data_IF_191819323052
#
_entry.id   IF_191819323052
#
_cell.length_a   1.000
_cell.length_b   1.000
_cell.length_c   1.000
_cell.angle_alpha   90.00
_cell.angle_beta   90.00
_cell.angle_gamma   90.00
#
_symmetry.space_group_name_H-M   'P 1'
#
loop_
_entity.id
_entity.type
_entity.pdbx_description
1 polymer ?
#
# COMPACT_ATOMS: atom_id res chain seq x y z
N UNK A 1 4.13 9.61 -19.40
CA UNK A 1 5.27 9.43 -19.23
C UNK A 1 5.85 7.90 -19.35
N UNK A 2 6.77 7.97 -19.37
CA UNK A 2 7.72 6.37 -19.69
C UNK A 2 8.91 6.64 -18.31
N UNK A 3 8.06 6.34 -16.54
CA UNK A 3 8.95 6.76 -15.72
C UNK A 3 8.97 5.28 -14.90
N UNK A 4 8.51 4.48 -15.13
CA UNK A 4 8.08 3.51 -13.77
C UNK A 4 9.52 2.68 -14.01
N UNK A 5 9.51 1.86 -13.17
CA UNK A 5 10.75 1.55 -12.59
C UNK A 5 10.87 0.18 -14.09
N UNK A 6 10.17 -0.73 -14.37
CA UNK A 6 10.04 -1.80 -14.51
C UNK A 6 10.47 -1.49 -16.07
N UNK A 7 10.04 0.01 -16.57
CA UNK A 7 10.70 0.30 -18.05
C UNK A 7 11.96 0.57 -18.07
N UNK A 8 12.43 1.31 -17.32
CA UNK A 8 13.69 1.77 -17.09
C UNK A 8 14.64 0.26 -17.33
N UNK A 9 14.26 -0.54 -16.09
CA UNK A 9 15.31 -2.08 -16.42
C UNK A 9 15.01 -2.56 -17.63
N UNK A 10 13.86 -2.80 -18.36
CA UNK A 10 13.52 -2.99 -19.77
C UNK A 10 14.25 -2.76 -20.55
N UNK A 11 14.25 -1.04 -20.59
CA UNK A 11 15.27 -0.75 -21.18
C UNK A 11 17.03 -0.69 -21.72
N UNK A 12 17.11 -1.03 -20.03
CA UNK A 12 18.47 -1.45 -19.88
C UNK A 12 18.77 -2.73 -20.23
N UNK A 13 17.62 -3.85 -20.83
CA UNK A 13 17.99 -5.25 -20.53
C UNK A 13 18.50 -6.15 -19.20
N UNK A 14 18.35 -5.51 -17.83
CA UNK A 14 18.55 -5.64 -17.04
C UNK A 14 20.13 -5.86 -17.20
N UNK A 15 20.60 -5.01 -17.71
CA UNK A 15 22.16 -4.38 -16.95
C UNK A 15 22.57 -3.36 -16.80
N UNK A 16 21.21 -2.81 -15.28
CA UNK A 16 21.80 -1.71 -14.22
C UNK A 16 21.19 -2.57 -12.88
N UNK A 17 21.72 -1.67 -11.99
CA UNK A 17 21.27 -2.04 -10.86
C UNK A 17 19.66 -0.91 -10.13
N UNK A 18 18.95 -1.34 -9.54
CA UNK A 18 17.83 -0.05 -9.45
C UNK A 18 17.99 -0.63 -7.82
N UNK A 19 17.66 1.39 -7.49
CA UNK A 19 17.65 1.67 -6.66
C UNK A 19 16.12 2.11 -5.65
N UNK A 20 15.33 1.33 -4.97
CA UNK A 20 14.26 1.90 -5.04
C UNK A 20 13.88 2.81 -3.53
N UNK A 21 13.89 3.68 -4.27
CA UNK A 21 13.70 5.36 -3.12
C UNK A 21 12.23 5.43 -2.50
N UNK A 22 12.12 4.89 -0.96
CA UNK A 22 10.86 4.87 0.05
C UNK A 22 10.49 6.17 -0.26
N UNK A 23 9.52 6.63 0.36
CA UNK A 23 8.63 7.74 1.65
C UNK A 23 9.65 8.06 2.89
N UNK A 24 9.80 8.82 2.93
CA UNK A 24 11.31 9.11 4.22
C UNK A 24 10.44 8.23 5.76
N UNK A 25 11.43 7.26 6.17
CA UNK A 25 10.76 6.50 7.25
C UNK A 25 10.77 7.74 8.41
N UNK A 26 9.82 6.92 9.17
CA UNK A 26 9.57 7.84 10.62
C UNK A 26 10.60 8.28 11.26
N UNK A 27 11.99 7.68 11.49
CA UNK A 27 13.35 8.11 11.88
C UNK A 27 13.27 8.99 11.32
N UNK A 28 13.53 9.42 10.24
CA UNK A 28 13.86 10.50 8.60
C UNK A 28 12.95 11.82 9.11
N UNK A 29 11.65 11.70 9.50
CA UNK A 29 10.79 12.43 9.53
C UNK A 29 10.88 13.45 10.79
N UNK A 30 11.34 12.71 12.04
CA UNK A 30 11.47 13.08 13.31
C UNK A 30 13.16 13.98 13.20
N UNK A 31 14.33 13.67 12.60
CA UNK A 31 15.20 14.22 12.37
C UNK A 31 15.01 15.76 12.15
N UNK A 32 14.13 16.18 10.97
CA UNK A 32 13.39 17.49 10.85
C UNK A 32 11.94 17.79 11.18
N UNK A 33 11.10 17.36 11.90
CA UNK A 33 9.86 17.51 12.40
C UNK A 33 10.45 18.19 14.16
N UNK A 34 9.34 19.54 14.02
CA UNK A 34 10.09 20.47 15.20
C UNK A 34 8.76 19.91 16.14
N UNK A 35 8.99 19.00 16.72
CA UNK A 35 8.05 19.01 18.16
C UNK A 35 8.13 17.44 18.55
N UNK A 36 7.39 16.95 19.63
CA UNK A 36 8.14 15.69 20.17
C UNK A 36 7.38 14.46 19.90
N UNK A 37 8.06 13.48 20.11
CA UNK A 37 7.70 11.97 19.19
C UNK A 37 6.35 11.61 18.97
N UNK A 38 5.13 12.15 20.12
CA UNK A 38 3.48 11.65 20.15
C UNK A 38 2.97 12.13 18.89
N UNK A 39 3.72 14.07 19.17
CA UNK A 39 3.39 14.92 18.12
C UNK A 39 3.70 14.43 16.35
N UNK A 40 4.91 13.86 16.21
CA UNK A 40 5.15 14.04 15.18
C UNK A 40 4.86 12.20 14.64
N UNK A 41 4.77 11.49 15.15
CA UNK A 41 3.91 10.36 14.95
C UNK A 41 1.88 10.25 14.74
N UNK A 42 1.65 11.38 15.51
CA UNK A 42 0.00 12.01 15.28
C UNK A 42 0.57 12.17 13.89
N UNK A 43 1.27 13.27 13.41
CA UNK A 43 1.38 13.88 11.80
C UNK A 43 1.93 12.59 11.06
N UNK A 44 2.47 12.43 11.11
CA UNK A 44 3.04 10.79 10.06
C UNK A 44 2.04 9.84 10.24
N UNK A 45 1.18 9.49 11.10
CA UNK A 45 0.19 8.43 10.72
C UNK A 45 -0.93 9.05 9.89
N UNK A 46 -1.18 10.12 10.08
CA UNK A 46 -2.22 11.31 8.97
C UNK A 46 -1.53 11.41 7.93
N UNK A 47 -0.21 11.86 7.94
CA UNK A 47 0.12 12.40 6.67
C UNK A 47 0.94 11.80 6.17
N UNK A 48 1.62 10.77 6.50
CA UNK A 48 2.79 10.04 5.91
C UNK A 48 4.00 10.70 5.26
N UNK A 49 4.94 9.69 5.03
CA UNK A 49 6.52 10.38 5.00
C UNK A 49 6.49 10.85 3.37
N UNK A 50 5.84 11.12 2.72
CA UNK A 50 6.50 12.38 1.53
C UNK A 50 6.98 13.40 1.58
N UNK A 51 8.26 13.72 1.19
CA UNK A 51 9.09 14.77 1.81
C UNK A 51 8.50 16.32 1.74
N UNK A 52 7.71 16.53 1.12
CA UNK A 52 7.09 17.74 1.03
C UNK A 52 6.29 17.77 2.13
N UNK A 53 5.31 16.70 2.29
CA UNK A 53 4.42 17.39 3.73
C UNK A 53 4.87 17.80 5.01
N UNK A 54 6.23 16.99 5.00
CA UNK A 54 6.80 17.64 6.30
C UNK A 54 7.58 19.18 6.03
N UNK A 55 7.42 20.02 5.19
CA UNK A 55 7.75 20.92 4.97
C UNK A 55 6.64 21.86 5.55
N UNK A 56 5.35 21.58 5.21
CA UNK A 56 4.12 22.34 5.05
C UNK A 56 3.80 22.96 6.63
N UNK A 57 3.38 24.10 6.74
CA UNK A 57 3.00 24.65 8.18
C UNK A 57 1.57 24.13 8.40
N UNK A 58 0.50 23.83 7.68
CA UNK A 58 -0.87 23.53 8.30
C UNK A 58 -1.15 22.07 7.39
N UNK A 59 -2.53 21.56 8.69
CA UNK A 59 -2.45 20.57 8.00
C UNK A 59 -3.78 20.43 7.09
N UNK A 60 -4.05 21.47 6.44
CA UNK A 60 -4.96 21.58 5.40
C UNK A 60 -4.35 21.59 3.86
N UNK A 61 -2.93 22.23 4.46
CA UNK A 61 -1.84 21.81 3.18
C UNK A 61 -1.64 20.35 2.94
N UNK A 62 -1.01 19.90 3.80
CA UNK A 62 -0.46 18.56 3.61
C UNK A 62 -2.25 17.69 3.53
N UNK A 63 -3.32 17.83 3.78
CA UNK A 63 -4.36 17.15 2.92
C UNK A 63 -4.48 17.73 1.53
N UNK A 64 -4.43 18.80 1.26
CA UNK A 64 -4.71 19.97 -0.31
C UNK A 64 -3.77 18.87 -1.12
N UNK A 65 -2.65 18.86 -0.51
CA UNK A 65 -1.41 18.28 -1.29
C UNK A 65 -1.35 16.81 -1.32
N UNK A 66 -1.57 16.28 -0.97
CA UNK A 66 -1.88 14.75 -0.52
C UNK A 66 -2.94 14.00 -1.28
N UNK A 67 -3.86 14.59 -1.37
CA UNK A 67 -5.11 14.65 -2.16
C UNK A 67 -5.11 15.02 -3.78
N UNK A 68 -4.24 16.59 -4.21
CA UNK A 68 -3.84 16.52 -5.41
C UNK A 68 -2.90 15.81 -6.24
N UNK A 69 -1.88 15.24 -5.36
CA UNK A 69 -1.29 14.36 -5.47
C UNK A 69 -1.11 13.15 -5.98
N UNK A 70 -2.63 12.16 -5.40
CA UNK A 70 -2.98 11.26 -5.36
C UNK A 70 -3.50 11.50 -6.61
N UNK A 71 -4.78 11.76 -6.72
CA UNK A 71 -5.80 11.94 -8.36
C UNK A 71 -5.34 12.70 -9.27
N UNK A 72 -4.77 13.77 -9.17
CA UNK A 72 -4.37 14.65 -10.70
C UNK A 72 -3.00 14.01 -10.83
N UNK A 73 -1.90 13.28 -10.09
CA UNK A 73 -0.75 12.82 -10.88
C UNK A 73 -0.98 11.34 -10.96
N UNK A 74 -0.89 10.42 -9.48
CA UNK A 74 -0.94 9.14 -9.50
C UNK A 74 -1.91 8.39 -10.43
N UNK A 75 -3.22 8.71 -10.06
CA UNK A 75 -4.43 8.04 -10.72
C UNK A 75 -4.41 8.42 -11.97
N UNK A 76 -4.38 9.50 -12.76
CA UNK A 76 -4.43 10.11 -13.84
C UNK A 76 -3.62 9.56 -14.70
N UNK A 77 -1.99 9.02 -14.28
CA UNK A 77 -1.03 8.35 -14.57
C UNK A 77 -1.24 7.62 -14.92
N UNK A 78 -1.94 6.36 -13.82
CA UNK A 78 -2.42 5.28 -14.40
C UNK A 78 -2.65 4.43 -14.87
N UNK A 79 -4.51 5.83 -15.10
CA UNK A 79 -5.36 5.30 -15.80
C UNK A 79 -4.95 5.60 -17.38
N UNK A 80 -4.07 6.72 -18.05
CA UNK A 80 -3.69 7.33 -18.90
C UNK A 80 -2.43 6.22 -19.57
N UNK A 81 -1.46 5.87 -19.39
CA UNK A 81 -0.50 4.97 -19.78
C UNK A 81 -1.02 3.85 -19.63
N UNK A 82 -2.06 3.05 -19.05
CA UNK A 82 -2.55 1.83 -18.79
C UNK A 82 -4.27 1.72 -20.27
N UNK A 83 -4.28 3.19 -20.77
CA UNK A 83 -5.50 3.03 -21.61
C UNK A 83 -6.74 2.65 -20.75
N UNK A 84 -6.91 2.58 -19.22
CA UNK A 84 -8.20 1.81 -18.53
C UNK A 84 -9.22 2.93 -18.63
N UNK A 85 -10.00 2.45 -19.54
CA UNK A 85 -11.17 2.59 -19.78
C UNK A 85 -12.59 3.17 -18.71
N UNK A 86 -12.38 1.74 -18.06
CA UNK A 86 -13.20 1.81 -16.89
C UNK A 86 -13.07 2.06 -15.66
N UNK A 87 -13.01 3.23 -15.40
CA UNK A 87 -12.19 4.65 -14.45
C UNK A 87 -13.01 4.32 -13.43
N UNK A 88 -14.39 4.40 -13.15
CA UNK A 88 -14.91 3.95 -12.13
C UNK A 88 -14.56 2.53 -11.02
N UNK A 89 -14.31 1.38 -12.00
CA UNK A 89 -13.43 0.31 -11.52
C UNK A 89 -12.05 -0.01 -10.78
N UNK A 90 -11.69 1.14 -10.93
CA UNK A 90 -10.11 0.75 -10.32
C UNK A 90 -9.94 1.85 -9.39
N UNK A 91 -10.94 2.62 -9.71
CA UNK A 91 -11.43 4.05 -8.04
C UNK A 91 -11.84 2.59 -6.83
N UNK A 92 -12.85 2.18 -7.43
CA UNK A 92 -13.62 1.35 -6.27
C UNK A 92 -12.63 -0.09 -5.85
N UNK A 93 -11.83 -0.34 -7.01
CA UNK A 93 -10.54 -1.03 -6.23
C UNK A 93 -9.47 -0.19 -5.03
N UNK A 94 -9.56 0.96 -5.76
CA UNK A 94 -8.28 1.53 -4.99
C UNK A 94 -9.27 1.54 -3.36
N UNK A 95 -10.43 1.82 -3.56
CA UNK A 95 -11.14 2.24 -1.75
C UNK A 95 -10.96 1.28 -1.34
N UNK A 96 -11.58 0.17 -1.82
CA UNK A 96 -11.37 -1.36 -1.17
C UNK A 96 -9.99 -1.67 -0.61
N UNK A 97 -9.23 -1.53 -1.47
CA UNK A 97 -7.65 -1.92 -0.63
C UNK A 97 -7.28 -0.90 0.42
N UNK A 98 -7.59 0.69 -0.03
CA UNK A 98 -7.28 1.67 1.08
C UNK A 98 -7.81 1.78 2.45
N UNK A 99 -9.29 1.17 2.25
CA UNK A 99 -10.30 0.61 3.59
C UNK A 99 -9.74 -0.51 3.95
N UNK A 100 -9.52 -1.90 3.27
CA UNK A 100 -8.84 -3.02 3.68
C UNK A 100 -7.84 -3.06 3.94
N UNK A 101 -6.90 -1.76 3.91
CA UNK A 101 -5.17 -1.93 4.42
C UNK A 101 -4.81 -2.78 5.46
N UNK A 102 -4.14 -3.37 5.49
CA UNK A 102 -3.64 -4.66 6.04
C UNK A 102 -4.52 -5.63 6.58
N UNK A 103 -5.51 -6.11 5.56
CA UNK A 103 -6.60 -7.14 5.84
C UNK A 103 -6.51 -8.21 4.73
N UNK A 104 -6.69 -9.49 5.22
CA UNK A 104 -6.83 -11.00 4.22
C UNK A 104 -7.43 -10.90 3.26
N UNK A 105 -6.61 -10.29 2.11
CA UNK A 105 -7.84 -10.46 0.51
C UNK A 105 -7.29 -11.21 -0.80
N UNK A 106 -7.36 -10.89 -1.12
CA UNK A 106 -7.10 -11.56 -3.09
C UNK A 106 -8.26 -11.35 -4.10
N UNK A 107 -7.35 -11.28 -5.20
CA UNK A 107 -8.25 -10.98 -6.34
C UNK A 107 -9.49 -11.78 -6.64
N UNK A 108 -10.31 -12.92 -5.90
CA UNK A 108 -11.16 -13.85 -6.05
C UNK A 108 -12.38 -13.21 -5.46
N UNK A 109 -11.54 -12.53 -4.37
CA UNK A 109 -12.86 -11.82 -2.94
C UNK A 109 -13.10 -10.92 -3.53
N UNK A 110 -12.12 -9.96 -4.23
CA UNK A 110 -12.45 -8.11 -4.17
C UNK A 110 -13.39 -8.43 -5.82
N UNK A 111 -13.40 -9.39 -6.84
CA UNK A 111 -14.29 -9.69 -7.75
C UNK A 111 -15.72 -10.03 -7.09
N UNK A 112 -15.72 -11.26 -6.22
CA UNK A 112 -16.87 -11.42 -5.72
C UNK A 112 -17.85 -9.87 -4.70
N UNK A 113 -16.74 -9.52 -4.65
CA UNK A 113 -17.24 -8.06 -3.80
C UNK A 113 -18.03 -6.84 -5.01
N UNK A 114 -17.14 -6.83 -6.15
CA UNK A 114 -17.44 -5.92 -7.26
C UNK A 114 -18.76 -6.27 -7.79
N UNK A 115 -19.35 -7.61 -7.94
CA UNK A 115 -20.12 -8.44 -8.54
C UNK A 115 -21.24 -8.37 -7.80
N UNK A 116 -21.31 -8.79 -6.11
CA UNK A 116 -22.19 -8.73 -5.11
C UNK A 116 -23.01 -7.25 -4.82
N UNK A 117 -21.79 -6.39 -4.88
CA UNK A 117 -22.47 -5.16 -4.19
C UNK A 117 -22.39 -3.86 -5.05
N UNK A 118 -21.60 -3.92 -6.40
CA UNK A 118 -21.89 -3.32 -7.53
C UNK A 118 -22.30 -3.33 -8.76
N UNK A 119 -22.52 -4.53 -8.80
CA UNK A 119 -23.07 -5.19 -10.00
C UNK A 119 -22.26 -5.08 -10.94
N UNK A 120 -20.95 -5.25 -11.02
CA UNK A 120 -20.20 -4.92 -12.08
C UNK A 120 -19.47 -6.55 -12.83
N UNK A 121 -19.28 -6.68 -13.82
CA UNK A 121 -19.20 -7.72 -14.09
C UNK A 121 -17.72 -7.56 -14.66
N UNK A 122 -16.88 -6.95 -14.20
CA UNK A 122 -15.18 -6.79 -13.59
C UNK A 122 -14.65 -8.14 -13.95
N UNK A 123 -13.73 -8.42 -14.85
CA UNK A 123 -12.78 -10.43 -14.60
C UNK A 123 -11.98 -9.64 -13.34
N UNK A 124 -11.61 -11.22 -13.03
CA UNK A 124 -10.63 -11.75 -12.10
C UNK A 124 -9.33 -10.99 -12.74
N UNK A 125 -9.04 -11.22 -13.74
CA UNK A 125 -7.30 -10.85 -14.64
C UNK A 125 -7.56 -9.46 -14.49
N UNK A 126 -8.88 -8.81 -14.79
CA UNK A 126 -8.41 -6.89 -15.26
C UNK A 126 -8.43 -6.43 -13.32
N UNK A 127 -8.80 -7.01 -12.30
CA UNK A 127 -8.82 -6.93 -11.08
C UNK A 127 -7.12 -6.93 -10.52
N UNK A 128 -6.74 -7.95 -11.16
CA UNK A 128 -4.81 -8.53 -11.10
C UNK A 128 -4.18 -7.54 -11.96
N UNK A 129 -4.69 -7.06 -13.24
CA UNK A 129 -3.99 -6.59 -13.99
C UNK A 129 -3.87 -5.09 -13.23
N UNK A 130 -5.04 -4.49 -12.28
CA UNK A 130 -5.10 -3.12 -12.06
C UNK A 130 -4.29 -2.96 -10.47
N UNK A 131 -4.19 -4.20 -9.61
CA UNK A 131 -3.36 -4.28 -8.42
C UNK A 131 -1.64 -4.09 -8.85
N UNK A 132 -1.38 -4.95 -10.02
CA UNK A 132 -0.13 -4.82 -10.95
C UNK A 132 0.08 -3.56 -11.24
N UNK A 133 -0.75 -2.35 -11.93
CA UNK A 133 -0.54 -1.36 -12.49
C UNK A 133 -0.38 -0.45 -11.10
N UNK A 134 -1.42 -0.70 -9.84
CA UNK A 134 -0.86 0.04 -8.74
C UNK A 134 0.48 -0.28 -7.84
N UNK A 135 0.76 -1.62 -8.13
CA UNK A 135 2.38 -1.84 -7.69
C UNK A 135 3.12 -1.17 -8.16
N UNK A 136 3.20 -0.97 -9.96
CA UNK A 136 3.96 -0.74 -10.55
C UNK A 136 4.68 1.19 -10.35
N UNK A 137 3.10 1.96 -9.94
CA UNK A 137 3.42 3.07 -9.27
C UNK A 137 3.79 3.31 -8.28
N UNK A 138 4.14 2.26 -7.08
CA UNK A 138 4.18 2.68 -6.04
C UNK A 138 3.34 3.30 -5.04
N UNK A 139 2.06 2.62 -5.55
CA UNK A 139 1.06 2.80 -4.47
C UNK A 139 0.88 1.85 -3.69
N UNK A 140 0.46 0.33 -3.77
CA UNK A 140 0.53 -0.54 -3.23
C UNK A 140 1.51 -1.47 -2.99
N UNK A 141 1.68 -2.22 -2.05
CA UNK A 141 2.78 -3.69 -2.08
C UNK A 141 2.31 -4.59 -1.27
N UNK A 142 2.42 -5.45 -1.83
CA UNK A 142 1.86 -7.22 -1.11
C UNK A 142 2.63 -8.07 -0.28
N UNK A 143 2.49 -8.24 0.90
CA UNK A 143 2.90 -8.88 2.06
C UNK A 143 1.94 -10.49 1.60
N UNK A 144 3.02 -11.31 1.67
CA UNK A 144 2.67 -12.74 1.24
C UNK A 144 2.40 -13.60 2.30
N UNK A 145 1.79 -15.28 2.60
CA UNK A 145 1.64 -15.58 3.68
C UNK A 145 3.17 -16.68 3.88
N UNK A 146 3.50 -16.79 4.72
CA UNK A 146 4.53 -17.57 5.22
C UNK A 146 4.47 -18.62 5.41
N UNK A 147 3.01 -19.25 6.02
CA UNK A 147 2.66 -20.24 6.24
C UNK A 147 1.78 -21.58 4.91
N UNK A 148 2.25 -20.66 3.99
CA UNK A 148 1.52 -21.37 2.51
C UNK A 148 2.74 -21.93 1.68
N UNK A 149 2.21 -23.28 1.52
CA UNK A 149 3.23 -24.43 0.38
C UNK A 149 2.61 -24.84 -0.68
N UNK A 150 3.51 -25.00 -1.88
CA UNK A 150 2.86 -25.44 -2.97
C UNK A 150 1.81 -24.96 -3.86
N UNK A 151 0.78 -26.15 -3.83
CA UNK A 151 -0.76 -24.91 -4.94
C UNK A 151 -1.00 -24.37 -4.20
N UNK A 152 -1.04 -24.71 -2.98
CA UNK A 152 -1.79 -23.43 -2.17
C UNK A 152 -1.96 -22.16 -1.78
N UNK A 153 -0.35 -21.50 -2.85
CA UNK A 153 -0.18 -20.17 -3.02
C UNK A 153 -0.97 -20.17 -3.89
N UNK A 154 -1.91 -20.80 -5.05
CA UNK A 154 -2.67 -20.31 -5.98
C UNK A 154 -4.39 -19.62 -5.12
N UNK A 155 -4.51 -17.97 -4.91
CA UNK A 155 -5.56 -17.69 -4.41
C UNK A 155 -5.62 -17.70 -3.13
N UNK A 156 -4.43 -17.66 -2.51
CA UNK A 156 -4.33 -17.86 -1.19
C UNK A 156 -4.36 -16.14 -0.93
N UNK A 157 -5.48 -15.31 0.54
CA UNK A 157 -5.34 -14.17 0.65
C UNK A 157 -3.78 -13.90 1.30
N UNK A 158 -3.75 -12.79 0.62
CA UNK A 158 -2.37 -11.64 1.05
C UNK A 158 -2.35 -10.58 1.60
N UNK A 159 -1.85 -9.96 2.35
CA UNK A 159 -2.27 -8.67 2.68
C UNK A 159 -1.45 -7.28 1.88
N UNK A 160 -2.41 -6.10 1.32
CA UNK A 160 -1.93 -5.13 0.64
C UNK A 160 -1.88 -4.10 1.77
N UNK A 161 -0.56 -3.20 1.60
CA UNK A 161 -0.25 -2.01 2.59
C UNK A 161 0.39 -0.97 1.45
N UNK A 162 0.10 0.66 1.79
CA UNK A 162 0.37 1.43 0.91
C UNK A 162 1.81 1.84 0.85
N UNK A 163 2.31 2.33 -0.13
CA UNK A 163 3.79 2.41 0.43
C UNK A 163 4.00 3.76 1.43
N UNK A 164 3.35 5.15 1.26
CA UNK A 164 2.43 6.01 1.91
C UNK A 164 1.48 5.95 2.91
N UNK A 165 1.52 5.83 4.01
CA UNK A 165 0.44 6.53 4.91
C UNK A 165 -0.71 7.26 4.17
N UNK A 166 -0.15 8.63 4.15
CA UNK A 166 -0.58 10.47 4.01
C UNK A 166 -1.44 10.29 2.64
N UNK A 167 -0.92 9.15 1.65
CA UNK A 167 -1.71 9.03 0.41
C UNK A 167 -2.67 8.21 0.64
N UNK A 168 -2.45 7.06 1.41
CA UNK A 168 -3.99 6.09 1.41
C UNK A 168 -4.70 7.20 2.21
N UNK A 169 -4.50 7.72 3.36
CA UNK A 169 -5.50 8.43 4.28
C UNK A 169 -6.17 10.05 3.07
N UNK A 170 -5.15 10.36 2.27
CA UNK A 170 -6.09 11.61 1.35
C UNK A 170 -7.08 10.63 0.45
N UNK A 171 -6.71 9.57 -0.07
CA UNK A 171 -7.93 8.55 -0.68
C UNK A 171 -9.05 8.27 -0.13
N UNK A 172 -8.89 8.51 1.20
CA UNK A 172 -10.62 8.17 1.92
C UNK A 172 -10.76 9.59 2.72
N UNK A 173 -10.55 10.71 2.44
CA UNK A 173 -10.75 12.11 2.67
C UNK A 173 -10.39 12.17 4.11
N UNK A 174 -9.39 11.49 4.71
CA UNK A 174 -8.86 11.79 5.78
C UNK A 174 -9.60 11.26 7.04
N UNK A 175 -10.83 10.64 6.58
CA UNK A 175 -11.93 10.39 7.40
C UNK A 175 -11.66 8.81 8.30
N UNK A 176 -11.36 7.87 7.80
CA UNK A 176 -11.30 6.95 8.17
C UNK A 176 -9.77 6.37 8.78
N UNK A 177 -9.74 6.79 10.21
CA UNK A 177 -8.39 6.36 10.91
C UNK A 177 -8.38 5.16 11.76
N UNK A 178 -8.17 4.23 11.61
CA UNK A 178 -7.93 2.97 11.88
C UNK A 178 -6.23 2.87 12.03
N UNK A 179 -5.73 3.23 13.57
CA UNK A 179 -4.43 3.39 14.05
C UNK A 179 -3.62 2.08 13.73
N UNK A 180 -4.58 0.96 14.41
CA UNK A 180 -3.76 -0.24 14.44
C UNK A 180 -3.42 -0.98 12.85
N UNK A 181 -3.98 -0.53 11.98
CA UNK A 181 -3.88 -0.96 10.49
C UNK A 181 -2.98 0.01 9.94
N UNK A 182 -2.98 1.53 10.15
CA UNK A 182 -1.99 2.17 10.07
C UNK A 182 -0.98 2.12 10.31
N UNK A 183 -0.87 1.93 11.51
CA UNK A 183 0.69 1.46 12.28
C UNK A 183 1.36 0.03 11.72
N UNK A 184 0.32 -1.14 11.48
CA UNK A 184 1.12 -1.97 10.94
C UNK A 184 1.40 -1.68 9.43
N UNK A 185 1.10 -1.05 8.74
CA UNK A 185 1.30 -0.72 7.25
C UNK A 185 2.57 0.07 7.81
N UNK A 186 2.30 1.24 8.87
CA UNK A 186 4.27 1.51 9.06
C UNK A 186 5.08 0.83 8.74
N UNK A 187 4.67 -0.18 9.85
CA UNK A 187 5.64 -1.35 10.54
C UNK A 187 6.00 -1.86 9.35
N UNK A 188 5.67 -2.39 8.59
CA UNK A 188 5.58 -3.33 7.01
C UNK A 188 6.42 -2.33 5.96
N UNK A 189 6.15 -0.53 5.84
CA UNK A 189 7.45 0.04 5.31
C UNK A 189 8.59 0.54 6.14
N UNK A 190 8.70 0.20 7.06
CA UNK A 190 9.78 0.41 7.97
C UNK A 190 10.66 -0.68 7.67
N UNK A 191 10.52 -2.19 8.30
CA UNK A 191 10.69 -3.43 7.60
C UNK A 191 11.51 -3.22 6.05
N UNK A 192 10.58 -2.74 5.09
CA UNK A 192 11.34 -2.41 3.60
C UNK A 192 11.99 -1.91 3.32
N UNK A 193 12.01 -0.60 4.02
CA UNK A 193 13.03 0.27 4.07
C UNK A 193 14.82 -0.25 4.86
N UNK A 194 14.22 -0.89 5.35
CA UNK A 194 15.98 -1.91 6.13
C UNK A 194 15.86 -3.15 5.39
N UNK A 195 15.50 -3.07 4.27
CA UNK A 195 15.77 -4.24 3.38
C UNK A 195 15.19 -5.37 3.40
N UNK A 196 14.51 -5.62 4.78
CA UNK A 196 13.86 -6.85 4.80
C UNK A 196 12.89 -7.62 3.90
N UNK A 197 12.81 -8.88 3.36
CA UNK A 197 11.71 -9.35 2.78
C UNK A 197 10.27 -9.90 3.85
N UNK A 198 9.71 -8.72 3.82
CA UNK A 198 8.06 -9.27 4.93
C UNK A 198 6.87 -9.77 3.93
N UNK A 199 6.96 -10.93 5.19
CA UNK A 199 5.34 -12.09 5.22
C UNK A 199 4.55 -11.81 5.82
N UNK A 200 3.48 -11.90 6.13
CA UNK A 200 2.46 -12.09 7.20
C UNK A 200 2.13 -13.76 6.96
N UNK A 201 1.32 -14.14 8.41
CA UNK A 201 1.40 -15.33 8.30
C UNK A 201 0.91 -15.62 10.21
N UNK A 202 0.52 -16.82 10.42
CA UNK A 202 0.07 -17.54 11.66
C UNK A 202 1.18 -18.12 12.29
N UNK A 203 2.27 -17.75 13.43
CA UNK A 203 2.80 -18.79 13.86
C UNK A 203 2.09 -19.34 15.04
N UNK A 204 2.43 -20.94 14.78
CA UNK A 204 2.00 -21.60 15.97
C UNK A 204 2.55 -21.75 17.63
N UNK A 205 2.19 -20.99 18.30
CA UNK A 205 3.27 -20.68 19.55
C UNK A 205 2.81 -22.41 20.42
N UNK A 206 3.85 -23.59 20.50
CA UNK A 206 3.62 -24.41 21.22
C UNK A 206 3.95 -24.07 23.05
N UNK A 207 3.00 -24.13 23.67
CA UNK A 207 3.06 -23.57 25.01
C UNK A 207 3.54 -25.80 25.60
N UNK A 208 4.40 -25.33 26.12
CA UNK A 208 4.76 -26.57 27.28
C UNK A 208 4.14 -26.74 28.70
N UNK A 209 3.10 -27.35 28.95
CA UNK A 209 2.32 -27.00 30.27
C UNK A 209 3.14 -29.08 30.79
N UNK A 210 2.99 -29.11 32.08
CA UNK A 210 2.72 -29.94 33.07
C UNK A 210 2.67 -31.36 32.23
N UNK A 211 1.57 -31.53 31.31
CA UNK A 211 1.39 -32.74 30.96
C UNK A 211 1.84 -33.09 29.47
N UNK A 212 2.86 -31.97 28.53
CA UNK A 212 3.23 -32.22 27.27
C UNK A 212 3.39 -30.95 26.86
N UNK A 213 3.40 -30.77 25.15
CA UNK A 213 3.74 -30.14 24.31
C UNK A 213 2.25 -29.86 23.79
N UNK A 214 1.55 -28.73 23.64
CA UNK A 214 0.54 -28.04 23.26
C UNK A 214 0.72 -27.08 21.96
#
# INVERSE_FOLDING_TARGET
SKFLSKDIITEFRGRGDEIHVFPVSFKEYMDVFDGDKYEGWSSYVNFGGLPLTITMNTDEQRMEYLTGLFEETYIKDIIERNHIEKIQEINDLINILASGIGSLTNASKIEATFKSVIQSDISLNTIRSYIEYLKDAFIVSEANRYDVKGRKYIGTPLKYYFEDVGLRNARLGFRQTEETHIMENIIYNELRVRGFHVDVGVVMKRNRTKEGVQ
#
